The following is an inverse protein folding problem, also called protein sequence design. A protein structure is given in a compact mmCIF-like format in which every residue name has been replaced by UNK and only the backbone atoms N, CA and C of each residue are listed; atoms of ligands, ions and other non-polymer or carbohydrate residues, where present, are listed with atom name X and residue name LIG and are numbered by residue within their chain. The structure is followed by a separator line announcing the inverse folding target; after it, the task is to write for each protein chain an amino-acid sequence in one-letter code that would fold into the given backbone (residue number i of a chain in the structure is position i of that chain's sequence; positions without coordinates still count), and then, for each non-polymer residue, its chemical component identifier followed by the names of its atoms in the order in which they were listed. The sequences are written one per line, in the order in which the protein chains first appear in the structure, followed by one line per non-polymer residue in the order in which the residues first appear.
data_IF_664789687418
#
_entry.id   IF_664789687418
#
_cell.length_a   1.000
_cell.length_b   1.000
_cell.length_c   1.000
_cell.angle_alpha   90.00
_cell.angle_beta   90.00
_cell.angle_gamma   90.00
#
_symmetry.space_group_name_H-M   'P 1'
#
loop_
_entity.id
_entity.type
_entity.pdbx_description
1 polymer ?
#
# COMPACT_ATOMS: atom_id res chain seq x y z
N UNK A 1 15.74 19.29 -4.43
CA UNK A 1 16.85 18.73 -5.17
C UNK A 1 17.27 17.30 -5.08
N UNK A 2 17.39 17.38 -3.96
CA UNK A 2 18.55 16.34 -3.25
C UNK A 2 17.57 15.04 -3.62
N UNK A 3 16.15 15.35 -2.75
CA UNK A 3 14.82 13.62 -3.09
C UNK A 3 15.41 13.65 -4.49
N UNK A 4 15.13 14.50 -5.33
CA UNK A 4 14.76 14.10 -6.57
C UNK A 4 15.70 13.07 -7.21
N UNK A 5 17.16 13.54 -7.00
CA UNK A 5 18.23 13.11 -7.44
C UNK A 5 18.19 11.52 -6.53
N UNK A 6 18.01 11.40 -5.73
CA UNK A 6 18.37 10.37 -4.72
C UNK A 6 16.94 9.02 -5.39
N UNK A 7 16.02 9.55 -5.56
CA UNK A 7 14.96 8.94 -6.02
C UNK A 7 15.29 8.07 -7.34
N UNK A 8 15.88 9.09 -8.40
CA UNK A 8 16.35 8.38 -9.39
C UNK A 8 16.52 7.63 -9.49
N UNK A 9 18.18 7.73 -8.35
CA UNK A 9 19.35 7.00 -8.90
C UNK A 9 18.88 6.05 -7.92
N UNK A 10 17.92 5.57 -7.05
CA UNK A 10 17.75 4.23 -6.40
C UNK A 10 16.34 3.48 -7.47
N UNK A 11 15.60 4.25 -8.25
CA UNK A 11 15.03 3.77 -9.32
C UNK A 11 15.79 3.31 -10.55
N UNK A 12 17.14 4.34 -10.82
CA UNK A 12 17.81 3.17 -12.04
C UNK A 12 18.31 2.42 -11.80
N UNK A 13 18.92 2.24 -10.28
CA UNK A 13 19.68 0.90 -9.53
C UNK A 13 18.86 -0.34 -9.07
N UNK A 14 17.29 -0.18 -9.02
CA UNK A 14 16.31 -1.24 -9.34
C UNK A 14 16.44 -1.42 -10.80
N UNK A 15 16.05 -0.65 -11.45
CA UNK A 15 15.74 -0.74 -12.96
C UNK A 15 17.07 -1.71 -13.28
N UNK A 16 18.60 -1.30 -13.01
CA UNK A 16 19.42 -2.23 -13.55
C UNK A 16 19.62 -3.95 -12.75
N UNK A 17 19.01 -3.66 -11.88
CA UNK A 17 18.26 -5.18 -10.83
C UNK A 17 17.57 -6.01 -11.59
N UNK A 18 16.69 -5.38 -12.46
CA UNK A 18 15.53 -5.51 -12.70
C UNK A 18 15.81 -6.45 -14.18
N UNK A 19 16.63 -5.62 -15.01
CA UNK A 19 17.41 -6.13 -16.52
C UNK A 19 18.36 -7.43 -16.01
N UNK A 20 18.90 -7.50 -15.48
CA UNK A 20 19.60 -8.49 -14.96
C UNK A 20 18.73 -9.85 -14.68
N UNK A 21 17.54 -10.17 -14.46
CA UNK A 21 16.69 -11.35 -14.40
C UNK A 21 15.43 -10.70 -14.16
N UNK A 22 15.00 -10.43 -15.75
CA UNK A 22 13.94 -9.82 -15.88
C UNK A 22 12.64 -10.47 -15.71
N UNK A 23 12.93 -12.19 -15.98
CA UNK A 23 11.81 -13.37 -15.69
C UNK A 23 11.34 -13.16 -13.95
N UNK A 24 12.20 -12.76 -13.44
CA UNK A 24 12.05 -13.28 -11.73
C UNK A 24 11.27 -11.45 -11.56
N UNK A 25 11.68 -10.57 -11.38
CA UNK A 25 11.98 -9.23 -10.51
C UNK A 25 11.02 -7.92 -11.75
N UNK A 26 9.73 -7.72 -10.90
CA UNK A 26 9.48 -6.29 -11.31
C UNK A 26 9.50 -5.23 -10.37
N UNK A 27 9.13 -4.04 -10.72
CA UNK A 27 9.48 -3.27 -9.97
C UNK A 27 8.45 -2.12 -9.63
N UNK A 28 8.18 -1.64 -8.07
CA UNK A 28 7.48 -0.04 -7.77
C UNK A 28 8.51 0.81 -8.02
N UNK A 29 8.43 1.99 -8.30
CA UNK A 29 9.35 3.39 -8.39
C UNK A 29 9.03 3.97 -7.49
N UNK A 30 10.02 4.30 -6.66
CA UNK A 30 10.68 4.90 -5.27
C UNK A 30 10.09 6.77 -5.63
N UNK A 31 8.95 7.25 -4.84
CA UNK A 31 8.66 8.97 -5.27
C UNK A 31 9.11 9.89 -4.75
N UNK A 32 9.86 11.04 -5.15
CA UNK A 32 10.28 12.25 -4.57
C UNK A 32 9.04 12.84 -3.81
N UNK A 33 8.07 12.63 -3.43
CA UNK A 33 6.78 13.06 -2.74
C UNK A 33 6.62 14.65 -2.42
N UNK A 34 8.09 14.77 -1.67
CA UNK A 34 8.29 16.37 -1.23
C UNK A 34 8.37 17.44 -2.13
N UNK A 35 8.29 17.19 -3.91
CA UNK A 35 8.09 17.52 -4.59
C UNK A 35 6.99 17.17 -5.57
N UNK A 36 5.62 16.85 -5.28
CA UNK A 36 4.64 16.01 -5.63
C UNK A 36 4.61 15.98 -7.53
N UNK A 37 5.01 17.32 -8.34
CA UNK A 37 5.15 17.34 -9.33
C UNK A 37 6.14 16.20 -9.59
N UNK A 38 7.47 16.43 -9.51
CA UNK A 38 8.57 15.74 -9.89
C UNK A 38 8.21 14.26 -9.58
N UNK A 39 6.98 13.75 -8.08
CA UNK A 39 7.20 12.55 -8.44
C UNK A 39 6.18 11.63 -9.38
N UNK A 40 5.30 12.68 -9.48
CA UNK A 40 4.19 12.01 -10.91
C UNK A 40 5.01 12.05 -12.25
N UNK A 41 6.11 13.06 -12.43
CA UNK A 41 7.16 12.88 -13.51
C UNK A 41 8.21 11.58 -13.56
N UNK A 42 8.52 11.51 -12.15
CA UNK A 42 9.39 10.35 -12.02
C UNK A 42 8.49 9.07 -12.43
N UNK A 43 7.26 9.11 -11.53
CA UNK A 43 6.03 8.00 -11.79
C UNK A 43 6.08 7.50 -13.29
N UNK A 44 5.81 8.41 -14.36
CA UNK A 44 5.56 8.21 -15.35
C UNK A 44 6.92 7.76 -16.44
N UNK A 45 8.09 8.32 -15.83
CA UNK A 45 9.41 7.87 -16.27
C UNK A 45 9.27 6.38 -16.23
N UNK A 46 9.35 5.84 -15.01
CA UNK A 46 9.85 4.36 -14.68
C UNK A 46 8.62 3.27 -15.52
N UNK A 47 7.29 3.78 -15.73
CA UNK A 47 6.60 3.14 -16.22
C UNK A 47 6.42 3.41 -17.36
N UNK A 48 6.82 4.30 -18.00
CA UNK A 48 6.46 4.24 -19.66
C UNK A 48 7.98 3.50 -20.40
N UNK A 49 9.19 4.44 -19.77
CA UNK A 49 10.56 4.07 -20.20
C UNK A 49 10.87 2.65 -19.44
N UNK A 50 10.76 1.99 -18.38
CA UNK A 50 11.28 1.12 -18.02
C UNK A 50 10.84 -0.05 -17.23
N UNK A 51 9.01 0.03 -17.67
CA UNK A 51 8.31 -0.89 -17.65
C UNK A 51 8.36 -0.98 -16.17
N UNK A 52 8.34 -0.32 -14.95
CA UNK A 52 7.67 -0.33 -13.69
C UNK A 52 6.09 -0.59 -13.59
N UNK A 53 5.71 -1.40 -12.64
CA UNK A 53 4.83 -1.34 -11.94
C UNK A 53 3.28 -1.06 -11.46
N UNK A 54 3.83 0.22 -11.21
CA UNK A 54 3.49 1.26 -10.24
C UNK A 54 4.41 2.13 -9.42
N UNK A 55 3.65 2.73 -8.09
CA UNK A 55 4.92 3.39 -7.36
C UNK A 55 4.54 3.04 -5.80
N UNK A 56 5.62 2.78 -4.74
CA UNK A 56 5.47 2.47 -3.71
C UNK A 56 5.86 4.01 -3.04
N UNK A 57 5.00 4.66 -1.72
CA UNK A 57 5.42 5.57 -0.84
C UNK A 57 5.44 5.26 0.31
N UNK A 58 6.08 5.61 1.45
CA UNK A 58 6.29 5.56 2.66
C UNK A 58 6.00 6.42 3.33
N UNK A 59 4.64 6.12 4.14
CA UNK A 59 4.15 6.85 5.45
C UNK A 59 3.97 8.19 4.62
N UNK A 60 4.10 9.42 5.61
CA UNK A 60 4.08 11.06 5.77
C UNK A 60 5.24 11.70 5.23
N UNK A 61 4.57 12.63 4.37
CA UNK A 61 5.60 13.11 3.42
C UNK A 61 5.50 14.55 4.38
N UNK A 62 6.84 14.86 4.41
CA UNK A 62 7.19 16.18 5.81
C UNK A 62 6.25 16.38 6.66
N UNK A 63 5.44 15.44 7.45
CA UNK A 63 4.45 15.41 8.01
C UNK A 63 2.84 15.42 7.90
N UNK A 64 2.87 15.31 6.77
CA UNK A 64 1.69 15.57 5.48
C UNK A 64 1.30 14.40 4.42
N UNK A 65 -0.13 14.05 5.17
CA UNK A 65 -1.31 13.16 4.92
C UNK A 65 -1.24 13.12 2.73
N UNK A 66 -1.12 12.17 2.28
CA UNK A 66 -1.10 12.44 0.91
C UNK A 66 -2.55 12.59 0.34
N UNK A 67 -3.71 12.75 0.72
CA UNK A 67 -5.13 13.32 0.61
C UNK A 67 -4.84 14.91 0.80
N UNK A 68 -3.85 15.32 0.93
CA UNK A 68 -4.01 17.27 0.60
C UNK A 68 -4.15 17.05 -1.06
N UNK A 69 -4.49 17.76 -1.76
CA UNK A 69 -4.58 18.40 -2.66
C UNK A 69 -3.14 18.68 -3.71
N UNK A 70 -2.74 19.08 -3.49
CA UNK A 70 -1.35 19.20 -3.48
C UNK A 70 -0.54 17.35 -4.01
N UNK A 71 -0.77 16.94 -3.26
CA UNK A 71 -0.07 15.31 -3.74
C UNK A 71 -1.43 14.70 -5.36
N UNK A 72 -2.04 15.31 -5.27
CA UNK A 72 -3.43 14.79 -6.12
C UNK A 72 -2.76 14.63 -7.74
N UNK A 73 -2.00 15.14 -8.22
CA UNK A 73 -1.06 14.80 -9.29
C UNK A 73 -0.62 13.73 -9.19
N UNK A 74 -0.18 13.18 -8.15
CA UNK A 74 0.88 12.07 -8.24
C UNK A 74 -0.52 10.71 -8.73
N UNK A 75 -1.31 10.89 -7.93
CA UNK A 75 -2.81 9.65 -7.90
C UNK A 75 -2.91 10.49 -9.69
N UNK A 76 -3.55 11.24 -10.07
CA UNK A 76 -4.02 11.40 -11.33
C UNK A 76 -3.19 10.83 -12.43
N UNK A 77 -1.74 10.71 -12.17
CA UNK A 77 -0.77 9.99 -13.39
C UNK A 77 -0.68 8.63 -13.35
N UNK A 78 -1.06 8.10 -11.85
CA UNK A 78 -0.92 6.79 -11.55
C UNK A 78 -2.36 5.84 -12.57
N UNK A 79 -3.33 6.85 -12.54
CA UNK A 79 -4.77 6.33 -12.88
C UNK A 79 -4.77 6.40 -14.65
N UNK A 80 -3.71 7.87 -14.86
CA UNK A 80 -3.94 7.77 -16.46
C UNK A 80 -2.85 6.69 -17.28
N UNK A 81 -2.08 5.97 -16.03
CA UNK A 81 -0.62 5.20 -16.84
C UNK A 81 -1.57 3.67 -16.44
N UNK A 82 -2.52 3.19 -15.88
CA UNK A 82 -3.56 2.58 -14.94
C UNK A 82 -2.73 1.21 -14.36
N UNK A 83 -1.08 2.08 -13.09
CA UNK A 83 -0.71 1.74 -12.59
C UNK A 83 -1.25 1.68 -10.96
N UNK A 84 -1.43 1.00 -10.01
CA UNK A 84 -1.18 1.29 -8.81
C UNK A 84 -0.14 1.98 -8.02
N UNK A 85 -1.18 2.58 -6.69
CA UNK A 85 -0.12 3.44 -5.71
C UNK A 85 -0.07 1.88 -4.65
N UNK A 86 1.14 1.75 -4.31
CA UNK A 86 1.46 0.85 -3.09
C UNK A 86 1.29 2.30 -1.94
N UNK A 87 0.75 2.26 -0.60
CA UNK A 87 0.98 2.34 0.38
C UNK A 87 1.33 2.17 1.39
N UNK A 88 3.07 2.18 1.92
CA UNK A 88 3.76 1.38 3.24
C UNK A 88 3.43 2.19 3.81
N UNK A 89 3.35 1.55 5.21
CA UNK A 89 3.72 2.45 6.61
C UNK A 89 5.19 3.26 6.26
N UNK A 90 5.07 4.59 7.81
CA UNK A 90 6.51 4.68 7.80
C UNK A 90 6.14 5.33 9.14
N UNK A 91 7.53 5.66 9.54
CA UNK A 91 7.70 6.32 10.86
C UNK A 91 6.20 7.05 10.94
N UNK A 92 5.23 7.13 12.72
CA UNK A 92 4.30 7.46 13.00
C UNK A 92 4.92 9.66 13.04
N UNK A 93 3.59 10.08 12.41
CA UNK A 93 4.08 12.04 12.78
C UNK A 93 4.91 11.63 14.12
N UNK A 94 5.50 12.55 13.95
CA UNK A 94 6.88 12.90 15.70
C UNK A 94 5.69 13.08 16.84
N UNK A 95 5.05 14.32 16.07
CA UNK A 95 3.90 14.59 17.46
C UNK A 95 3.11 13.06 17.92
N UNK A 96 2.42 12.93 17.15
CA UNK A 96 2.02 11.23 17.50
C UNK A 96 3.19 10.01 18.00
N UNK A 97 4.09 9.89 18.01
CA UNK A 97 5.25 8.97 18.15
C UNK A 97 5.42 9.38 19.65
N UNK A 98 5.74 10.65 20.31
CA UNK A 98 5.74 11.34 20.98
C UNK A 98 4.64 11.68 22.16
N UNK A 99 3.66 11.52 21.82
CA UNK A 99 2.58 11.25 22.98
C UNK A 99 2.43 9.54 22.72
N UNK A 100 2.54 8.88 22.32
CA UNK A 100 1.75 7.25 22.17
C UNK A 100 2.46 6.68 22.41
N UNK A 101 4.04 6.70 21.97
CA UNK A 101 4.74 5.38 21.63
C UNK A 101 6.00 5.72 22.42
N UNK A 102 6.51 7.02 23.14
CA UNK A 102 8.06 6.97 23.40
C UNK A 102 8.22 6.92 24.78
N UNK A 103 7.14 6.07 25.48
CA UNK A 103 7.19 5.57 26.66
C UNK A 103 7.66 4.17 26.88
N UNK A 104 7.32 3.34 25.41
CA UNK A 104 7.84 2.17 25.11
C UNK A 104 8.90 2.33 24.47
N UNK A 105 10.06 1.58 24.54
CA UNK A 105 11.65 2.25 23.88
C UNK A 105 12.42 0.38 24.32
N UNK A 106 13.28 0.08 23.36
CA UNK A 106 14.00 -0.40 23.40
C UNK A 106 15.20 -0.03 22.41
N UNK A 107 16.08 0.61 24.02
CA UNK A 107 17.11 1.59 23.81
C UNK A 107 16.74 2.79 23.17
N UNK A 108 17.22 3.52 22.27
CA UNK A 108 16.53 4.67 21.74
C UNK A 108 15.26 4.40 20.59
N UNK A 109 14.70 3.16 20.18
CA UNK A 109 14.30 2.53 19.19
C UNK A 109 12.87 2.47 20.18
N UNK A 110 11.65 2.92 19.63
CA UNK A 110 10.45 3.10 20.33
C UNK A 110 9.29 2.16 19.47
N UNK A 111 9.40 0.95 20.04
CA UNK A 111 9.09 -0.28 19.50
C UNK A 111 7.29 -0.50 19.34
N UNK A 112 6.65 0.73 19.91
CA UNK A 112 5.22 0.56 19.77
C UNK A 112 4.72 0.61 18.52
N UNK A 113 6.11 2.23 17.71
CA UNK A 113 5.56 2.86 16.87
C UNK A 113 5.67 1.90 15.72
N UNK A 114 6.48 0.61 15.46
CA UNK A 114 6.08 -0.77 14.35
C UNK A 114 5.00 -1.50 14.96
N UNK A 115 4.82 -1.53 16.27
CA UNK A 115 4.11 -2.79 16.57
C UNK A 115 2.29 -2.09 16.23
N UNK A 116 2.35 -0.74 16.18
CA UNK A 116 1.19 -0.43 16.17
C UNK A 116 0.65 0.97 15.51
N UNK A 117 1.56 1.94 15.55
CA UNK A 117 1.81 3.07 15.38
C UNK A 117 1.95 2.63 13.62
N UNK A 118 2.61 1.89 13.08
CA UNK A 118 2.31 1.89 11.27
C UNK A 118 1.49 1.43 10.94
N UNK A 119 0.71 0.42 11.29
CA UNK A 119 -0.51 0.25 11.04
C UNK A 119 -1.81 1.33 11.45
N UNK A 120 -1.92 1.79 12.75
CA UNK A 120 -2.59 3.05 12.85
C UNK A 120 -2.78 3.95 11.71
N UNK A 121 -1.62 4.66 11.20
CA UNK A 121 -1.46 5.92 10.67
C UNK A 121 -1.11 5.47 9.12
N UNK A 122 -1.11 3.89 8.79
CA UNK A 122 -1.30 3.68 7.28
C UNK A 122 -3.10 3.78 7.25
N UNK A 123 -3.35 2.80 8.34
CA UNK A 123 -5.22 2.96 8.24
C UNK A 123 -5.58 4.38 8.28
N UNK A 124 -5.53 5.35 8.88
CA UNK A 124 -5.86 6.51 8.72
C UNK A 124 -5.42 7.52 7.35
N UNK A 125 -4.07 7.28 6.70
CA UNK A 125 -4.07 7.42 5.58
C UNK A 125 -5.13 7.10 4.50
N UNK A 126 -5.24 5.52 4.37
CA UNK A 126 -6.37 5.22 3.50
C UNK A 126 -7.45 5.42 3.69
N UNK A 127 -8.09 5.53 4.93
CA UNK A 127 -9.61 6.51 5.29
C UNK A 127 -9.72 7.76 4.95
N UNK A 128 -8.45 8.90 4.89
CA UNK A 128 -8.34 9.64 4.44
C UNK A 128 -8.52 10.52 3.12
N UNK A 129 -7.93 8.91 2.37
CA UNK A 129 -7.77 8.72 0.88
C UNK A 129 -9.21 8.87 0.41
N UNK A 130 -10.14 7.76 0.76
CA UNK A 130 -11.66 7.79 0.47
C UNK A 130 -12.35 8.95 1.21
N UNK A 131 -11.74 9.42 2.07
CA UNK A 131 -12.72 10.89 2.48
C UNK A 131 -13.10 11.70 1.76
N UNK A 132 -11.58 12.62 1.53
CA UNK A 132 -11.22 13.39 0.86
C UNK A 132 -11.96 13.56 -0.53
N UNK A 133 -12.67 12.51 -1.15
CA UNK A 133 -12.94 12.62 -2.60
C UNK A 133 -12.07 12.43 -3.57
N UNK A 134 -10.84 12.15 -3.38
CA UNK A 134 -10.05 11.39 -4.16
C UNK A 134 -10.50 10.65 -5.44
N UNK A 135 -11.20 9.59 -4.91
CA UNK A 135 -12.19 8.19 -5.84
C UNK A 135 -12.75 8.65 -6.61
N UNK A 136 -13.62 10.16 -6.22
CA UNK A 136 -14.61 10.61 -7.15
C UNK A 136 -14.25 11.57 -8.17
N UNK A 137 -12.47 12.11 -7.90
CA UNK A 137 -11.90 12.57 -8.92
C UNK A 137 -10.82 11.48 -10.17
N UNK A 138 -10.51 10.61 -9.41
CA UNK A 138 -9.86 9.34 -10.44
C UNK A 138 -10.47 8.34 -9.99
N UNK A 139 -11.94 8.17 -10.82
CA UNK A 139 -12.36 6.78 -10.36
C UNK A 139 -11.25 5.52 -10.81
N UNK A 140 -10.46 5.66 -11.48
CA UNK A 140 -9.41 4.43 -12.39
C UNK A 140 -8.89 3.80 -11.15
N UNK A 141 -8.47 4.68 -10.09
CA UNK A 141 -7.27 4.59 -9.49
C UNK A 141 -7.41 3.66 -8.31
N UNK A 142 -6.01 2.91 -8.23
CA UNK A 142 -6.04 1.41 -7.22
C UNK A 142 -4.90 1.79 -6.22
N UNK A 143 -5.19 1.13 -5.29
CA UNK A 143 -4.18 1.39 -4.11
C UNK A 143 -3.94 0.05 -3.54
N UNK A 144 -2.54 -0.25 -2.78
CA UNK A 144 -2.33 -1.23 -2.78
C UNK A 144 -1.83 -1.00 -1.22
N UNK A 145 -2.47 -1.88 -0.22
CA UNK A 145 -1.83 -1.73 1.18
C UNK A 145 -1.30 -2.68 1.63
N UNK A 146 -0.35 -3.07 2.53
CA UNK A 146 0.18 -3.92 3.17
C UNK A 146 -0.60 -4.87 4.40
N UNK A 147 0.09 -5.46 4.99
CA UNK A 147 -0.46 -6.20 6.14
C UNK A 147 -1.68 -6.62 6.50
N UNK A 148 -2.42 -7.23 5.64
CA UNK A 148 -3.81 -7.37 5.11
C UNK A 148 -5.24 -6.47 5.57
N UNK A 149 -4.35 -5.03 4.96
CA UNK A 149 -5.16 -3.88 5.02
C UNK A 149 -5.01 -3.46 6.16
N UNK A 150 -4.03 -3.25 7.14
CA UNK A 150 -3.74 -2.13 8.10
C UNK A 150 -5.41 -2.17 9.44
N UNK A 151 -5.68 -3.20 9.26
CA UNK A 151 -7.56 -3.42 10.50
C UNK A 151 -8.26 -3.24 10.18
N UNK A 152 -8.43 -2.23 8.77
CA UNK A 152 -9.13 -1.53 7.83
C UNK A 152 -10.70 -2.55 8.00
N UNK A 153 -10.39 -3.82 6.59
CA UNK A 153 -11.13 -5.10 6.65
C UNK A 153 -11.93 -5.31 8.57
N UNK A 154 -11.14 -5.30 9.43
CA UNK A 154 -12.06 -5.57 10.59
C UNK A 154 -13.12 -4.55 11.61
N UNK A 155 -12.75 -3.36 10.87
CA UNK A 155 -13.38 -2.38 11.44
C UNK A 155 -14.16 -1.48 10.32
N UNK A 156 -14.14 -1.99 9.06
CA UNK A 156 -15.15 -1.21 7.68
C UNK A 156 -16.48 -1.08 8.17
N UNK A 157 -16.90 -1.87 8.38
CA UNK A 157 -18.24 -1.57 9.01
C UNK A 157 -18.47 -0.48 10.15
N UNK A 158 -18.07 -0.27 10.38
CA UNK A 158 -18.05 0.84 11.90
C UNK A 158 -17.56 1.77 11.13
N UNK A 159 -16.61 2.09 10.66
CA UNK A 159 -16.19 2.89 9.63
C UNK A 159 -17.22 3.79 8.85
N UNK A 160 -17.77 2.99 7.87
CA UNK A 160 -18.64 2.83 6.92
C UNK A 160 -19.91 3.68 7.63
N UNK A 161 -20.27 3.23 8.74
CA UNK A 161 -21.61 3.35 9.13
C UNK A 161 -21.33 5.01 10.31
N UNK A 162 -20.20 5.20 10.57
CA UNK A 162 -20.16 6.21 11.66
C UNK A 162 -19.90 7.83 10.04
N UNK A 163 -19.03 7.12 9.02
CA UNK A 163 -18.75 8.15 7.98
C UNK A 163 -19.92 8.59 7.86
N UNK A 164 -20.82 7.51 7.30
CA UNK A 164 -21.81 7.89 6.47
C UNK A 164 -23.49 8.61 7.14
N UNK A 165 -23.32 8.19 8.27
CA UNK A 165 -24.42 8.90 9.38
C UNK A 165 -24.13 10.15 10.01
N UNK A 166 -22.60 10.19 10.51
CA UNK A 166 -21.70 11.49 11.01
C UNK A 166 -21.55 12.64 10.34
N UNK A 167 -20.92 11.77 9.43
CA UNK A 167 -19.73 12.56 8.36
C UNK A 167 -20.35 13.30 7.15
N UNK A 168 -22.14 12.25 6.70
CA UNK A 168 -22.26 12.95 5.57
C UNK A 168 -21.80 12.44 4.57
N UNK A 169 -20.67 11.87 4.23
CA UNK A 169 -19.71 11.40 3.24
C UNK A 169 -20.61 9.79 2.52
N UNK A 170 -20.05 9.64 1.08
CA UNK A 170 -20.59 8.87 0.60
C UNK A 170 -20.01 7.19 1.23
N UNK A 171 -20.71 6.19 0.95
CA UNK A 171 -20.22 4.76 1.34
C UNK A 171 -18.72 4.60 1.25
N UNK A 172 -18.29 4.74 2.53
CA UNK A 172 -16.72 4.32 2.35
C UNK A 172 -16.71 3.10 2.22
N UNK A 173 -17.18 1.81 3.13
CA UNK A 173 -16.88 0.49 2.44
C UNK A 173 -16.64 0.04 1.22
N UNK A 174 -17.67 0.71 0.04
CA UNK A 174 -17.77 0.27 -0.96
C UNK A 174 -16.63 0.90 -1.74
N UNK A 175 -16.43 2.48 -1.59
CA UNK A 175 -15.07 2.83 -2.44
C UNK A 175 -13.84 1.92 -1.86
N UNK A 176 -13.66 1.93 -0.73
CA UNK A 176 -12.34 1.03 -0.02
C UNK A 176 -12.68 -0.50 -1.20
N UNK A 177 -13.86 -1.00 -1.12
CA UNK A 177 -13.90 -2.77 -1.60
C UNK A 177 -13.29 -2.73 -3.25
N UNK A 178 -13.76 -0.94 -3.82
CA UNK A 178 -13.56 -1.05 -5.51
C UNK A 178 -12.37 -0.61 -5.96
N UNK A 179 -11.80 -0.07 -4.67
CA UNK A 179 -10.06 0.84 -5.06
C UNK A 179 -8.92 0.22 -4.50
N UNK A 180 -9.35 -0.61 -3.25
CA UNK A 180 -8.26 -1.06 -2.56
C UNK A 180 -7.66 -2.85 -2.39
N UNK A 181 -6.33 -3.01 -2.91
CA UNK A 181 -5.85 -4.29 -3.00
C UNK A 181 -5.45 -4.57 -1.56
N UNK A 182 -5.03 -5.67 -0.89
CA UNK A 182 -4.77 -5.73 0.24
C UNK A 182 -3.50 -7.05 -0.36
N UNK A 183 -2.08 -6.70 0.69
CA UNK A 183 -1.06 -7.86 0.25
C UNK A 183 -1.28 -8.77 2.22
N UNK A 184 -0.86 -10.10 1.52
CA UNK A 184 -0.80 -10.86 3.38
C UNK A 184 0.66 -9.58 3.85
N UNK A 185 1.97 -9.35 3.30
CA UNK A 185 3.12 -8.89 3.85
C UNK A 185 3.03 -9.08 5.90
N UNK A 186 4.05 -9.33 5.88
CA UNK A 186 4.49 -9.17 7.34
C UNK A 186 3.15 -9.64 8.56
N UNK A 187 2.12 -9.89 8.33
CA UNK A 187 0.85 -10.65 9.09
C UNK A 187 -0.10 -11.97 8.24
N UNK A 188 1.12 -12.61 9.10
CA UNK A 188 0.23 -13.77 8.50
C UNK A 188 -0.76 -15.07 9.72
N UNK A 189 -1.32 -14.10 9.60
CA UNK A 189 -2.47 -14.20 10.62
C UNK A 189 -4.15 -14.82 10.15
N UNK A 190 -4.32 -16.64 10.05
CA UNK A 190 -5.34 -17.21 9.21
C UNK A 190 -6.91 -16.05 9.60
N UNK A 191 -6.85 -15.81 11.04
CA UNK A 191 -8.56 -15.23 11.21
C UNK A 191 -8.34 -13.67 10.33
N UNK A 192 -7.22 -12.94 10.21
CA UNK A 192 -6.93 -11.58 9.58
C UNK A 192 -7.36 -12.09 7.89
N UNK A 193 -6.78 -13.15 7.42
CA UNK A 193 -7.17 -13.39 6.16
C UNK A 193 -8.43 -13.74 6.22
N UNK A 194 -9.11 -14.37 6.54
CA UNK A 194 -10.12 -14.62 6.74
C UNK A 194 -11.27 -13.24 6.74
N UNK A 195 -11.34 -12.67 7.81
CA UNK A 195 -11.45 -11.42 7.72
C UNK A 195 -11.38 -10.33 6.10
N UNK A 196 -9.97 -10.38 5.73
CA UNK A 196 -10.42 -9.97 4.50
C UNK A 196 -10.84 -10.65 3.38
N UNK A 197 -10.95 -11.69 3.36
CA UNK A 197 -11.44 -12.54 2.04
C UNK A 197 -13.17 -12.11 2.34
N UNK A 198 -13.55 -12.48 3.82
CA UNK A 198 -15.27 -12.26 3.88
C UNK A 198 -15.53 -10.29 3.33
N UNK A 199 -14.46 -9.29 3.83
CA UNK A 199 -14.90 -8.43 3.52
C UNK A 199 -14.61 -7.57 1.98
N UNK A 200 -13.63 -8.26 1.42
CA UNK A 200 -13.12 -7.39 0.23
C UNK A 200 -13.57 -8.79 -0.89
N UNK A 201 -13.31 -9.98 -0.57
CA UNK A 201 -13.40 -10.77 -1.66
C UNK A 201 -11.99 -11.62 -2.02
N UNK A 202 -12.08 -12.87 -2.31
CA UNK A 202 -10.13 -13.14 -2.38
C UNK A 202 -9.14 -12.80 -4.02
N UNK A 203 -10.10 -12.00 -4.37
CA UNK A 203 -9.36 -11.01 -6.22
C UNK A 203 -8.38 -10.10 -5.82
N UNK A 204 -9.06 -9.39 -4.41
CA UNK A 204 -8.61 -8.55 -3.92
C UNK A 204 -7.22 -8.78 -3.16
N UNK A 205 -7.11 -9.76 -3.01
CA UNK A 205 -5.77 -10.06 -2.20
C UNK A 205 -4.48 -11.39 -3.12
N UNK A 206 -3.00 -9.99 -2.51
CA UNK A 206 -1.50 -10.17 -3.09
C UNK A 206 -1.00 -10.98 -1.53
N UNK A 207 -0.38 -12.23 -2.61
CA UNK A 207 0.78 -12.50 -1.28
C UNK A 207 1.94 -11.86 -1.68
N UNK A 208 2.45 -11.20 -0.50
CA UNK A 208 3.79 -10.38 -0.30
C UNK A 208 4.63 -11.29 1.48
N UNK A 209 5.49 -10.72 1.90
CA UNK A 209 6.17 -11.48 2.63
C UNK A 209 6.35 -10.09 3.20
N UNK A 210 6.54 -8.99 2.73
CA UNK A 210 7.58 -7.90 4.16
C UNK A 210 9.19 -8.23 3.97
N UNK A 211 9.99 -8.72 3.05
CA UNK A 211 11.26 -9.40 2.72
C UNK A 211 11.84 -7.79 2.90
N UNK A 212 13.46 -7.36 3.94
CA UNK A 212 13.88 -8.65 4.59
C UNK A 212 13.48 -8.58 6.14
N UNK A 213 12.30 -8.06 6.46
CA UNK A 213 11.47 -8.44 7.76
C UNK A 213 11.00 -9.57 8.38
N UNK A 214 10.58 -10.22 7.36
CA UNK A 214 9.68 -11.32 7.30
C UNK A 214 10.20 -12.26 6.65
N UNK A 215 10.15 -13.82 7.03
CA UNK A 215 10.76 -15.09 6.56
C UNK A 215 9.76 -15.06 5.34
N UNK A 216 10.50 -15.36 4.31
CA UNK A 216 9.59 -15.67 2.82
C UNK A 216 8.99 -17.37 2.85
N UNK A 217 9.73 -18.23 3.80
CA UNK A 217 8.95 -19.45 4.09
C UNK A 217 7.97 -19.65 4.89
N UNK A 218 7.73 -18.83 5.59
CA UNK A 218 6.69 -18.55 7.71
C UNK A 218 5.36 -18.00 6.01
N UNK A 219 5.79 -16.59 5.35
CA UNK A 219 4.57 -16.29 4.40
C UNK A 219 4.30 -17.51 3.58
N UNK A 220 5.16 -18.39 3.01
CA UNK A 220 4.62 -19.39 1.70
C UNK A 220 4.16 -20.41 2.83
N UNK A 221 4.38 -20.84 3.94
CA UNK A 221 3.64 -21.58 4.72
C UNK A 221 2.45 -21.19 5.13
N UNK A 222 1.86 -19.99 5.37
CA UNK A 222 1.13 -19.32 5.62
C UNK A 222 -0.12 -19.46 4.64
N UNK A 223 0.38 -19.22 3.30
CA UNK A 223 -0.61 -19.42 2.26
C UNK A 223 -1.22 -21.15 2.38
N UNK A 224 0.00 -22.05 2.40
CA UNK A 224 -0.15 -23.28 2.05
C UNK A 224 -1.10 -23.77 3.08
N UNK A 225 -1.33 -23.29 4.37
CA UNK A 225 -2.32 -23.92 5.48
C UNK A 225 -3.47 -22.93 5.53
N UNK A 226 -3.81 -21.85 4.97
CA UNK A 226 -5.15 -21.48 4.56
C UNK A 226 -6.25 -22.51 4.25
N UNK A 227 -7.30 -22.30 4.85
CA UNK A 227 -8.51 -23.12 4.42
C UNK A 227 -9.00 -22.60 3.43
N UNK A 228 -8.98 -22.65 2.27
CA UNK A 228 -9.19 -21.72 1.30
C UNK A 228 -8.94 -23.10 -0.01
N UNK A 229 -9.75 -22.78 -1.04
CA UNK A 229 -9.48 -23.85 -2.30
C UNK A 229 -8.03 -23.46 -2.96
N UNK A 230 -7.72 -24.74 -3.55
CA UNK A 230 -6.58 -24.14 -4.10
C UNK A 230 -6.30 -23.49 -5.51
N UNK A 231 -7.85 -23.21 -6.07
CA UNK A 231 -7.93 -22.30 -7.08
C UNK A 231 -7.23 -20.71 -6.67
N UNK A 232 -8.09 -20.52 -5.22
CA UNK A 232 -7.62 -19.47 -4.28
C UNK A 232 -6.78 -19.00 -3.74
N UNK A 233 -6.16 -20.07 -3.60
CA UNK A 233 -4.38 -20.12 -3.15
C UNK A 233 -3.10 -19.71 -4.06
N UNK A 234 -4.07 -20.23 -5.45
CA UNK A 234 -2.87 -19.84 -6.41
C UNK A 234 -3.50 -18.26 -6.82
N UNK A 235 -4.45 -17.88 -6.57
CA UNK A 235 -5.17 -16.59 -7.04
C UNK A 235 -4.40 -15.74 -6.27
N UNK A 236 -4.04 -16.11 -4.85
CA UNK A 236 -3.20 -14.95 -3.69
C UNK A 236 -2.15 -14.80 -4.06
N UNK A 237 -1.50 -16.16 -4.17
CA UNK A 237 -0.02 -16.64 -4.63
C UNK A 237 0.45 -15.42 -5.79
N UNK A 238 -0.01 -15.76 -6.96
CA UNK A 238 0.22 -14.81 -8.45
C UNK A 238 -0.49 -14.51 -8.77
N UNK A 239 -1.78 -14.98 -8.99
CA UNK A 239 -2.51 -14.67 -9.85
C UNK A 239 -3.64 -13.09 -10.17
N UNK A 240 -3.62 -12.69 -8.63
CA UNK A 240 -4.55 -11.34 -8.61
C UNK A 240 -3.12 -10.29 -8.46
N UNK A 241 -2.05 -10.58 -8.43
CA UNK A 241 -0.80 -9.73 -9.06
C UNK A 241 -0.28 -9.85 -10.27
N UNK A 242 -0.81 -11.05 -11.00
CA UNK A 242 -0.64 -11.05 -12.39
C UNK A 242 -1.53 -9.94 -13.24
N UNK A 243 -2.62 -10.43 -12.49
CA UNK A 243 -3.47 -9.67 -13.26
C UNK A 243 -3.94 -7.62 -13.19
N UNK A 244 -3.61 -6.95 -11.82
CA UNK A 244 -3.32 -6.33 -10.99
C UNK A 244 -2.05 -4.93 -11.72
N UNK A 245 -1.00 -6.05 -12.00
CA UNK A 245 0.60 -5.62 -12.32
C UNK A 245 1.08 -5.55 -13.98
N UNK A 246 -0.14 -6.48 -14.22
CA UNK A 246 0.02 -6.94 -15.82
C UNK A 246 1.17 -7.78 -16.11
N UNK A 247 1.98 -9.18 -15.14
CA UNK A 247 3.10 -9.41 -15.22
C UNK A 247 2.78 -10.56 -16.72
N UNK A 248 3.76 -10.66 -17.43
CA UNK A 248 3.62 -11.43 -18.43
C UNK A 248 3.77 -12.48 -17.79
N UNK A 249 2.82 -13.67 -18.41
CA UNK A 249 2.91 -14.98 -17.83
C UNK A 249 3.97 -15.80 -18.44
#
# INVERSE_FOLDING_TARGET
ETAVVMARKANDALHAAIRAHPSRFAGFAELPTVNPKAAADELERMVTRHGFKGALINGLTAGAFLDEKRFWCIFERAQALDVPIYIHPGIPHPAVTQAYYSDYRRGDFPFLSVAWGFTAETAIAAIRLVVSGLFDAYPGLKIILGHLGETIPFTLWRCDWIIRNVGGKSAFADTFREHFYLTTSGNFQQSALACCIAELGIDRIMFAVDYPYNSSAEGVAFIRAARISEADKANILHGNADRLLRLAS
#
